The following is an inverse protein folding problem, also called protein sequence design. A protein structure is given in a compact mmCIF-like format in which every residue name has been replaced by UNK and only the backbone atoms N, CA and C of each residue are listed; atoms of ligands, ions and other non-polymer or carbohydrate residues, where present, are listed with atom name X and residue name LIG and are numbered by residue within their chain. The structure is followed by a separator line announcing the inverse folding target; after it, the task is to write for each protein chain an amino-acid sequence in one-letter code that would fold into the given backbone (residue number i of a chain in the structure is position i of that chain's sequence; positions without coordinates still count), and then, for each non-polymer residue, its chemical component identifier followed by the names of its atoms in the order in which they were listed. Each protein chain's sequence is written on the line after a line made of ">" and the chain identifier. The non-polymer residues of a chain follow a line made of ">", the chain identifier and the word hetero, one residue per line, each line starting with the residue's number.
data_IF_611964304532
#
_entry.id   IF_611964304532
#
_cell.length_a   1.000
_cell.length_b   1.000
_cell.length_c   1.000
_cell.angle_alpha   90.00
_cell.angle_beta   90.00
_cell.angle_gamma   90.00
#
_symmetry.space_group_name_H-M   'P 1'
#
loop_
_entity.id
_entity.type
_entity.pdbx_description
1 polymer ?
#
# COMPACT_ATOMS: atom_id res chain seq x y z
N UNK A 1 -2.56 -33.54 8.33
CA UNK A 1 -3.65 -32.48 8.81
C UNK A 1 -3.12 -31.36 8.35
N UNK A 2 -2.80 -31.23 7.08
CA UNK A 2 -2.82 -29.45 6.75
C UNK A 2 -3.90 -28.55 6.05
N UNK A 3 -4.18 -27.79 7.05
CA UNK A 3 -5.64 -26.96 6.67
C UNK A 3 -5.95 -26.23 5.70
N UNK A 4 -6.90 -26.80 4.93
CA UNK A 4 -7.75 -26.08 3.50
C UNK A 4 -8.36 -24.89 3.62
N UNK A 5 -6.90 -23.81 3.04
CA UNK A 5 -7.17 -22.63 3.50
C UNK A 5 -8.43 -22.42 2.41
N UNK A 6 -9.62 -21.99 2.93
CA UNK A 6 -11.10 -21.85 1.97
C UNK A 6 -10.52 -21.15 0.88
N UNK A 7 -10.53 -21.33 -0.49
CA UNK A 7 -10.16 -20.89 -1.73
C UNK A 7 -12.23 -19.88 -2.19
N UNK A 8 -12.31 -19.06 -1.82
CA UNK A 8 -13.39 -17.92 -2.33
C UNK A 8 -13.37 -16.83 -1.90
N UNK A 9 -12.28 -15.81 -1.90
CA UNK A 9 -12.54 -14.90 -2.00
C UNK A 9 -12.05 -13.79 -3.04
N UNK A 10 -11.96 -13.31 -3.97
CA UNK A 10 -11.47 -13.03 -5.26
C UNK A 10 -9.52 -12.57 -5.09
N UNK A 11 -9.42 -13.70 -5.91
CA UNK A 11 -7.71 -13.68 -6.33
C UNK A 11 -7.21 -12.75 -7.29
N UNK A 12 -6.80 -12.11 -6.61
CA UNK A 12 -5.64 -11.35 -7.63
C UNK A 12 -4.71 -11.85 -8.55
N UNK A 13 -5.15 -11.59 -9.68
CA UNK A 13 -4.83 -12.36 -10.99
C UNK A 13 -2.83 -11.95 -10.67
N UNK A 14 -2.04 -13.13 -11.22
CA UNK A 14 -0.88 -13.07 -11.43
C UNK A 14 -0.53 -12.94 -12.78
N UNK A 15 -0.15 -11.42 -13.49
CA UNK A 15 0.42 -11.14 -14.70
C UNK A 15 1.73 -11.44 -15.06
N UNK A 16 1.75 -11.96 -16.23
CA UNK A 16 2.92 -12.38 -16.66
C UNK A 16 4.04 -10.82 -16.76
N UNK A 17 4.95 -10.87 -16.57
CA UNK A 17 6.16 -9.74 -17.06
C UNK A 17 7.34 -10.22 -17.67
N UNK A 18 7.40 -9.33 -18.95
CA UNK A 18 8.29 -9.98 -19.47
C UNK A 18 9.83 -9.14 -18.82
N UNK A 19 10.81 -9.84 -19.49
CA UNK A 19 12.18 -9.97 -18.57
C UNK A 19 12.77 -10.22 -17.06
N UNK A 20 13.23 -10.09 -16.41
CA UNK A 20 13.44 -10.23 -15.45
C UNK A 20 12.22 -10.74 -14.54
N UNK A 21 12.09 -11.70 -14.06
CA UNK A 21 10.95 -12.53 -13.15
C UNK A 21 10.83 -11.07 -11.63
N UNK A 22 9.88 -10.55 -11.43
CA UNK A 22 9.76 -9.38 -10.79
C UNK A 22 8.43 -8.91 -10.38
N UNK A 23 8.15 -9.22 -8.79
CA UNK A 23 6.66 -9.36 -8.74
C UNK A 23 6.25 -7.43 -8.53
N UNK A 24 7.43 -6.46 -8.34
CA UNK A 24 6.94 -5.24 -8.33
C UNK A 24 6.61 -4.80 -9.51
N UNK A 25 7.06 -5.31 -10.96
CA UNK A 25 7.00 -5.50 -12.39
C UNK A 25 5.41 -5.81 -12.67
N UNK A 26 5.00 -6.93 -11.92
CA UNK A 26 3.76 -7.70 -11.69
C UNK A 26 2.81 -6.41 -10.81
N UNK A 27 3.08 -5.84 -9.83
CA UNK A 27 2.20 -5.24 -9.57
C UNK A 27 2.14 -3.75 -10.36
N UNK A 28 2.81 -3.50 -10.74
CA UNK A 28 2.76 -2.27 -11.51
C UNK A 28 1.92 -2.15 -12.58
N UNK A 29 1.59 -3.41 -12.88
CA UNK A 29 0.80 -3.70 -14.53
C UNK A 29 -0.60 -3.57 -13.64
N UNK A 30 -0.83 -3.87 -12.40
CA UNK A 30 -2.44 -4.03 -11.70
C UNK A 30 -2.91 -2.72 -11.28
N UNK A 31 -1.63 -2.17 -10.42
CA UNK A 31 -1.74 -0.91 -9.58
C UNK A 31 -0.61 0.24 -10.01
N UNK A 32 0.21 0.14 -10.89
CA UNK A 32 0.95 1.33 -10.98
C UNK A 32 0.56 3.08 -12.23
N UNK A 33 -1.12 2.54 -13.01
CA UNK A 33 -1.15 3.90 -13.26
C UNK A 33 -1.66 4.60 -12.29
N UNK A 34 -1.14 6.25 -12.79
CA UNK A 34 -0.94 7.55 -11.93
C UNK A 34 -2.57 7.17 -10.72
N UNK A 35 -3.87 7.40 -11.66
CA UNK A 35 -5.38 7.57 -11.26
C UNK A 35 -5.26 6.08 -10.15
N UNK A 36 -4.91 4.92 -10.71
CA UNK A 36 -5.61 3.91 -9.95
C UNK A 36 -4.84 4.47 -8.69
N UNK A 37 -4.01 4.36 -8.32
CA UNK A 37 -2.96 5.04 -6.64
C UNK A 37 -3.46 6.02 -6.13
N UNK A 38 -3.98 6.78 -7.16
CA UNK A 38 -5.09 8.04 -6.63
C UNK A 38 -6.32 7.60 -5.71
N UNK A 39 -6.96 6.56 -6.30
CA UNK A 39 -7.84 6.28 -5.99
C UNK A 39 -8.19 5.52 -5.01
N UNK A 40 -7.04 4.63 -4.39
CA UNK A 40 -6.73 3.54 -3.69
C UNK A 40 -6.37 4.46 -2.14
N UNK A 41 -5.79 5.60 -2.90
CA UNK A 41 -5.42 6.17 -1.52
C UNK A 41 -6.77 7.33 -1.01
N UNK A 42 -7.52 7.78 -1.71
CA UNK A 42 -8.82 8.24 -1.38
C UNK A 42 -9.76 7.43 -0.62
N UNK A 43 -10.04 6.03 -1.09
CA UNK A 43 -10.58 5.16 -0.17
C UNK A 43 -10.41 4.68 0.51
N UNK A 44 -8.76 4.88 0.96
CA UNK A 44 -8.25 4.56 2.14
C UNK A 44 -8.15 5.83 3.46
N UNK A 45 -8.49 7.20 2.63
CA UNK A 45 -8.99 8.15 3.43
C UNK A 45 -10.57 7.99 3.75
N UNK A 46 -11.12 7.10 2.95
CA UNK A 46 -12.71 6.74 3.81
C UNK A 46 -13.73 7.32 2.67
N UNK A 47 -12.85 8.03 1.46
CA UNK A 47 -13.72 8.87 0.58
C UNK A 47 -13.88 7.48 -0.59
N UNK A 48 -15.21 7.24 -0.26
CA UNK A 48 -15.79 5.98 -0.78
C UNK A 48 -16.56 6.33 -2.21
N UNK A 49 -17.30 7.07 -2.42
CA UNK A 49 -18.00 7.72 -3.40
C UNK A 49 -17.31 7.93 -4.57
N UNK A 50 -18.05 7.90 -5.94
CA UNK A 50 -16.95 8.05 -7.63
C UNK A 50 -16.97 9.82 -7.57
N UNK A 51 -17.93 10.45 -7.12
CA UNK A 51 -17.65 11.99 -7.51
C UNK A 51 -16.57 12.49 -6.34
N UNK A 52 -16.66 11.95 -5.05
CA UNK A 52 -15.70 12.37 -4.12
C UNK A 52 -14.20 12.21 -4.30
N UNK A 53 -14.14 10.82 -4.98
CA UNK A 53 -12.96 10.20 -5.47
C UNK A 53 -12.73 11.14 -6.96
N UNK A 54 -13.41 11.85 -7.67
CA UNK A 54 -13.28 12.45 -8.81
C UNK A 54 -12.41 13.49 -8.42
N UNK A 55 -13.69 14.61 -7.37
CA UNK A 55 -13.16 15.84 -7.19
C UNK A 55 -11.59 15.82 -6.25
N UNK A 56 -10.92 15.04 -5.67
CA UNK A 56 -10.06 14.87 -4.80
C UNK A 56 -8.88 14.59 -5.36
N UNK A 57 -9.27 13.55 -6.39
CA UNK A 57 -7.95 12.94 -7.23
C UNK A 57 -7.73 14.10 -8.63
N UNK A 58 -8.77 14.89 -8.78
CA UNK A 58 -8.62 15.39 -10.41
C UNK A 58 -8.49 14.72 -11.45
N UNK A 59 -8.58 13.41 -11.95
CA UNK A 59 -8.63 12.64 -12.78
C UNK A 59 -10.20 13.04 -13.62
N UNK A 60 -9.71 12.83 -14.93
CA UNK A 60 -10.58 12.44 -15.92
C UNK A 60 -11.51 11.54 -15.67
N UNK A 61 -13.06 12.18 -15.74
CA UNK A 61 -14.06 11.13 -15.30
C UNK A 61 -13.58 9.60 -15.88
N UNK A 62 -13.72 9.50 -17.08
CA UNK A 62 -13.49 8.46 -18.02
C UNK A 62 -12.43 7.45 -17.34
N UNK A 63 -11.41 8.31 -17.47
CA UNK A 63 -9.74 7.55 -16.76
C UNK A 63 -10.11 7.07 -15.40
N UNK A 64 -10.41 7.74 -14.72
CA UNK A 64 -11.28 7.26 -13.11
C UNK A 64 -12.22 5.66 -13.07
N UNK A 65 -12.91 6.16 -13.97
CA UNK A 65 -14.33 5.21 -14.16
C UNK A 65 -13.33 3.80 -14.47
N UNK A 66 -12.33 3.75 -15.64
CA UNK A 66 -11.71 2.84 -15.93
C UNK A 66 -10.55 2.18 -14.81
N UNK A 67 -10.24 3.08 -14.10
CA UNK A 67 -9.25 2.38 -13.39
C UNK A 67 -9.97 1.61 -11.93
N UNK A 68 -11.33 2.60 -11.45
CA UNK A 68 -11.39 1.71 -10.34
C UNK A 68 -12.50 0.39 -11.13
N UNK A 69 -13.00 0.41 -12.38
CA UNK A 69 -12.94 -1.02 -13.01
C UNK A 69 -12.02 -2.24 -12.89
N UNK A 70 -10.78 -1.44 -13.15
CA UNK A 70 -10.06 -2.22 -13.18
C UNK A 70 -9.58 -2.87 -12.26
N UNK A 71 -9.26 -2.12 -11.13
CA UNK A 71 -9.07 -2.67 -9.55
C UNK A 71 -10.48 -3.28 -8.96
N UNK A 72 -11.21 -3.62 -9.27
CA UNK A 72 -12.43 -4.23 -8.93
C UNK A 72 -12.08 -5.24 -9.25
N UNK A 73 -12.16 -5.37 -11.03
CA UNK A 73 -11.80 -7.02 -11.96
C UNK A 73 -10.76 -7.61 -11.32
N UNK A 74 -9.37 -6.82 -10.94
CA UNK A 74 -8.68 -7.54 -10.17
C UNK A 74 -8.24 -7.57 -8.65
N UNK A 75 -9.69 -7.61 -8.38
CA UNK A 75 -10.10 -7.85 -6.78
C UNK A 75 -9.25 -6.99 -5.68
N UNK A 76 -8.62 -5.67 -5.82
CA UNK A 76 -8.46 -4.80 -5.17
C UNK A 76 -8.48 -3.90 -4.16
N UNK A 77 -9.82 -3.43 -5.50
CA UNK A 77 -11.42 -2.88 -4.54
C UNK A 77 -12.47 -3.57 -4.89
N UNK A 78 -13.66 -3.94 -4.08
CA UNK A 78 -15.13 -4.02 -4.43
C UNK A 78 -16.11 -3.09 -4.01
N UNK A 79 -17.34 -3.24 -4.83
CA UNK A 79 -18.31 -2.09 -4.83
C UNK A 79 -19.38 -2.79 -3.85
N UNK A 80 -19.88 -1.93 -3.43
CA UNK A 80 -20.98 -2.13 -1.79
C UNK A 80 -21.82 -0.98 -2.49
N UNK A 81 -23.18 -1.57 -2.50
CA UNK A 81 -24.63 -0.63 -2.87
C UNK A 81 -24.74 -0.34 -1.52
N UNK A 82 -24.87 0.98 -1.11
CA UNK A 82 -25.51 1.69 -0.10
C UNK A 82 -26.62 2.11 -0.23
N UNK A 83 -27.41 2.44 -1.55
CA UNK A 83 -28.74 2.68 -1.95
C UNK A 83 -29.44 2.05 -2.72
N UNK A 84 -30.20 1.60 -2.95
CA UNK A 84 -31.07 0.26 -3.56
C UNK A 84 -31.85 1.38 -4.64
N UNK A 85 -32.66 2.40 -4.20
CA UNK A 85 -33.81 3.56 -4.95
C UNK A 85 -33.42 4.98 -4.66
N UNK A 86 -32.22 5.58 -5.49
CA UNK A 86 -31.48 5.04 -6.74
C UNK A 86 -30.77 3.97 -6.44
N UNK A 87 -30.84 3.18 -6.89
CA UNK A 87 -28.76 2.56 -7.19
C UNK A 87 -27.69 3.22 -6.96
N UNK A 88 -27.27 3.41 -5.79
CA UNK A 88 -25.77 4.08 -5.49
C UNK A 88 -24.83 3.05 -4.96
N UNK A 89 -23.98 3.66 -5.47
CA UNK A 89 -22.66 2.22 -5.02
C UNK A 89 -21.64 3.07 -4.32
N UNK A 90 -20.54 2.28 -3.28
CA UNK A 90 -19.35 2.71 -2.55
C UNK A 90 -18.52 2.07 -3.30
N UNK A 91 -17.19 2.55 -3.09
CA UNK A 91 -15.92 1.51 -3.21
C UNK A 91 -15.45 1.43 -1.93
N UNK A 92 -14.95 -0.04 -1.53
CA UNK A 92 -14.10 -0.68 -0.35
C UNK A 92 -12.62 -1.07 -0.81
N UNK A 93 -11.63 -0.95 -0.20
CA UNK A 93 -10.46 -1.70 -0.44
C UNK A 93 -10.52 -3.11 0.28
N UNK A 94 -10.31 -4.07 -0.87
CA UNK A 94 -9.99 -5.71 -0.28
C UNK A 94 -8.79 -5.65 0.85
N UNK A 95 -8.93 -6.75 1.49
CA UNK A 95 -7.74 -7.18 1.70
C UNK A 95 -6.24 -6.99 1.19
N UNK A 96 -6.76 -7.29 -0.28
CA UNK A 96 -5.13 -7.31 -1.26
C UNK A 96 -5.06 -5.63 -1.24
N UNK A 97 -5.50 -4.52 -1.30
CA UNK A 97 -6.09 -3.51 -1.48
C UNK A 97 -5.70 -2.50 -0.07
N UNK A 98 -5.83 -3.14 1.23
CA UNK A 98 -5.29 -2.96 2.43
C UNK A 98 -3.91 -2.82 2.48
N UNK A 99 -3.41 -4.02 1.83
CA UNK A 99 -2.12 -4.07 2.08
C UNK A 99 -1.24 -3.39 1.28
N UNK A 100 -1.58 -2.24 0.03
CA UNK A 100 -0.99 -1.31 -0.22
C UNK A 100 -0.64 0.22 0.62
N UNK A 101 -0.92 -0.11 1.81
CA UNK A 101 -0.82 0.95 2.24
C UNK A 101 0.53 1.38 2.77
N UNK A 102 1.30 0.75 3.23
CA UNK A 102 2.85 0.90 3.48
C UNK A 102 3.67 0.96 1.92
N UNK A 103 3.40 0.51 0.63
CA UNK A 103 3.73 1.21 -0.51
C UNK A 103 3.23 2.89 -0.58
N UNK A 104 2.07 2.96 -0.63
CA UNK A 104 1.72 4.57 -0.35
C UNK A 104 2.65 5.58 0.72
N UNK A 105 2.47 4.98 1.65
CA UNK A 105 3.26 5.99 2.38
C UNK A 105 4.80 5.89 2.27
N UNK A 106 5.78 5.22 1.86
CA UNK A 106 6.70 4.87 1.24
C UNK A 106 6.97 6.20 -0.46
N UNK A 107 5.77 6.19 -1.00
CA UNK A 107 5.92 7.19 -2.42
C UNK A 107 5.49 8.72 -1.87
N UNK A 108 4.47 8.64 -0.77
CA UNK A 108 4.20 9.60 -0.07
C UNK A 108 5.98 10.69 0.85
N UNK A 109 6.50 10.09 1.57
CA UNK A 109 7.24 9.88 2.14
C UNK A 109 8.71 10.83 1.00
N UNK A 110 8.92 9.67 -0.09
CA UNK A 110 9.88 9.98 -1.28
C UNK A 110 9.60 11.49 -1.86
N UNK A 111 7.92 11.15 -2.43
CA UNK A 111 7.14 12.54 -2.32
C UNK A 111 7.64 14.14 -1.75
N UNK A 112 7.27 13.72 -0.60
CA UNK A 112 7.72 14.88 0.71
C UNK A 112 9.16 15.29 0.88
N UNK A 113 9.42 14.64 0.32
CA UNK A 113 11.49 15.06 -0.10
C UNK A 113 11.81 15.39 -1.18
N UNK A 114 11.13 15.30 -2.37
CA UNK A 114 11.85 15.69 -3.85
C UNK A 114 10.95 15.68 -4.35
N UNK A 115 9.45 16.27 -4.10
CA UNK A 115 8.59 16.77 -5.26
C UNK A 115 7.62 17.78 -4.97
N UNK A 116 7.33 18.27 -3.88
CA UNK A 116 7.18 18.95 -3.36
C UNK A 116 7.45 20.34 -2.48
N UNK A 117 7.30 21.36 -1.89
CA UNK A 117 7.84 22.49 -1.36
C UNK A 117 7.60 22.16 -0.06
N UNK A 118 6.70 21.59 0.29
CA UNK A 118 6.02 21.40 1.93
C UNK A 118 5.26 20.11 2.06
N UNK A 119 5.28 18.97 2.96
CA UNK A 119 4.56 18.14 2.45
C UNK A 119 3.05 18.44 3.20
N UNK A 120 2.41 18.06 1.84
CA UNK A 120 0.91 18.20 2.22
C UNK A 120 -0.27 17.65 3.36
N UNK A 121 0.46 16.57 3.51
CA UNK A 121 -0.16 15.49 4.36
C UNK A 121 0.65 15.13 5.71
N UNK A 122 0.52 14.83 6.89
CA UNK A 122 1.24 14.49 7.95
C UNK A 122 0.45 12.92 8.62
N UNK A 123 1.37 11.90 8.80
CA UNK A 123 0.48 10.67 9.18
C UNK A 123 1.28 11.05 10.75
N UNK A 124 0.00 10.44 11.78
CA UNK A 124 0.56 10.95 13.11
C UNK A 124 -0.39 9.52 13.92
N UNK A 125 0.88 8.90 14.60
CA UNK A 125 0.10 7.62 15.15
C UNK A 125 -0.18 7.89 16.58
N UNK A 126 -1.70 7.14 16.62
CA UNK A 126 -2.36 7.57 17.90
C UNK A 126 -1.31 6.48 19.25
N UNK A 127 -1.01 7.37 20.06
CA UNK A 127 -0.35 6.18 21.49
C UNK A 127 -1.74 6.18 21.99
N UNK A 128 -1.91 4.67 22.47
CA UNK A 128 -3.00 4.28 23.61
C UNK A 128 -2.19 4.31 24.86
N UNK A 129 -2.78 5.36 25.21
CA UNK A 129 -2.27 5.29 26.76
C UNK A 129 -1.94 4.33 28.13
N UNK A 130 -3.37 3.06 27.31
CA UNK A 130 -2.50 1.40 28.42
C UNK A 130 -1.65 1.10 27.70
N UNK A 131 -1.71 1.01 26.19
CA UNK A 131 -0.51 0.34 25.43
C UNK A 131 1.10 0.85 25.44
N UNK A 132 0.89 1.97 26.13
CA UNK A 132 2.68 2.09 25.97
C UNK A 132 3.66 0.95 27.14
N UNK A 133 4.20 0.51 26.66
CA UNK A 133 5.35 0.13 27.40
C UNK A 133 6.13 1.23 28.83
N UNK A 134 4.64 1.65 29.49
CA UNK A 134 5.23 2.35 30.69
C UNK A 134 5.25 1.30 31.45
N UNK A 135 6.42 0.24 31.55
CA UNK A 135 7.46 0.08 32.52
C UNK A 135 7.97 0.87 33.48
N UNK A 136 7.52 2.34 33.22
CA UNK A 136 8.41 3.54 33.71
C UNK A 136 7.58 4.71 34.18
N UNK A 137 6.81 4.72 34.90
CA UNK A 137 5.77 5.76 35.18
C UNK A 137 7.18 6.96 35.97
N UNK A 138 7.74 7.71 34.76
CA UNK A 138 8.23 9.12 35.56
C UNK A 138 9.04 9.43 34.19
N UNK A 139 9.58 8.87 32.84
CA UNK A 139 10.53 9.12 32.05
C UNK A 139 9.82 10.12 31.04
N UNK A 140 10.42 11.02 30.43
CA UNK A 140 10.33 12.50 29.55
C UNK A 140 9.51 12.08 28.51
N UNK A 141 9.02 10.45 28.13
CA UNK A 141 8.18 9.76 27.01
C UNK A 141 6.90 10.21 26.82
N UNK A 142 6.48 10.53 28.00
CA UNK A 142 4.56 11.06 27.69
C UNK A 142 4.84 12.90 27.33
N UNK A 143 5.54 12.99 27.31
CA UNK A 143 6.14 14.67 27.46
C UNK A 143 6.50 14.39 25.59
N UNK A 144 7.05 13.56 25.22
CA UNK A 144 7.91 13.32 24.09
C UNK A 144 6.41 13.01 22.76
N UNK A 145 5.19 12.94 23.19
CA UNK A 145 4.11 12.14 22.04
C UNK A 145 3.57 13.59 22.48
N UNK A 146 3.54 14.44 23.00
CA UNK A 146 2.98 16.05 22.47
C UNK A 146 3.91 16.64 21.36
N UNK A 147 4.68 16.22 20.87
CA UNK A 147 5.79 17.21 19.62
C UNK A 147 5.33 16.16 18.64
N UNK A 148 4.66 16.90 17.42
CA UNK A 148 4.73 16.48 16.02
C UNK A 148 5.71 15.96 15.36
N UNK A 149 5.87 14.42 15.69
CA UNK A 149 7.31 13.84 15.26
C UNK A 149 6.63 13.34 13.81
N UNK A 150 7.65 13.32 12.87
CA UNK A 150 7.51 12.47 11.45
C UNK A 150 7.64 11.18 11.48
N UNK A 151 6.91 10.21 11.02
CA UNK A 151 6.70 9.13 10.91
C UNK A 151 8.00 8.46 9.82
N UNK A 152 9.02 7.72 10.48
CA UNK A 152 9.79 6.92 9.23
C UNK A 152 9.63 5.75 9.17
N UNK A 153 9.42 5.11 7.72
CA UNK A 153 8.87 3.65 7.02
C UNK A 153 10.17 3.08 7.66
N UNK A 154 10.39 2.12 8.78
CA UNK A 154 11.12 1.40 9.31
C UNK A 154 11.21 0.19 8.33
N UNK A 155 12.34 -0.98 8.13
CA UNK A 155 12.16 -2.59 7.77
C UNK A 155 12.59 -3.13 9.53
N UNK A 156 12.05 -3.61 10.15
CA UNK A 156 12.16 -4.85 10.72
C UNK A 156 12.58 -5.78 10.57
N UNK A 157 13.64 -6.70 11.38
CA UNK A 157 13.92 -8.05 11.16
C UNK A 157 12.79 -8.82 11.85
N UNK A 158 12.53 -9.64 11.27
CA UNK A 158 11.26 -10.63 12.19
C UNK A 158 11.98 -11.40 12.89
N UNK A 159 13.32 -11.70 12.65
CA UNK A 159 13.58 -13.03 13.77
C UNK A 159 14.44 -12.25 14.76
N UNK A 160 15.23 -11.61 14.58
CA UNK A 160 16.11 -10.95 15.70
C UNK A 160 15.58 -9.35 15.99
N UNK A 161 14.30 -8.77 15.43
CA UNK A 161 13.69 -7.49 16.15
C UNK A 161 14.86 -6.59 15.52
N UNK A 162 15.82 -6.85 14.99
CA UNK A 162 16.76 -5.06 14.10
C UNK A 162 16.09 -4.48 13.79
N UNK A 163 16.23 -3.42 13.53
CA UNK A 163 16.00 -2.08 12.21
C UNK A 163 16.93 -2.58 11.26
N UNK A 164 16.35 -2.64 10.24
CA UNK A 164 17.25 -2.85 8.99
C UNK A 164 17.26 -1.46 7.80
N UNK A 165 18.88 -1.16 7.32
CA UNK A 165 18.79 0.04 6.97
C UNK A 165 19.16 -0.67 5.33
N UNK A 166 19.67 0.45 4.44
CA UNK A 166 19.75 0.16 3.04
C UNK A 166 21.01 -0.53 3.01
N UNK A 167 21.82 0.10 4.12
CA UNK A 167 23.51 -0.80 4.55
C UNK A 167 23.60 -2.00 4.60
N UNK A 168 22.43 -2.61 5.23
CA UNK A 168 22.51 -3.75 5.61
C UNK A 168 21.82 -4.80 4.70
N UNK A 169 21.36 -4.58 3.93
CA UNK A 169 20.79 -5.40 3.32
C UNK A 169 20.91 -6.21 1.81
N UNK A 170 21.53 -7.58 1.29
CA UNK A 170 21.88 -8.16 0.54
C UNK A 170 20.82 -8.38 -0.14
N UNK A 171 21.17 -8.86 -1.60
CA UNK A 171 20.36 -9.29 -2.96
C UNK A 171 20.81 -10.60 -3.34
N UNK A 172 19.40 -11.40 -2.83
CA UNK A 172 19.02 -12.60 -3.26
C UNK A 172 18.57 -13.07 -4.14
N UNK A 173 18.96 -13.68 -5.50
CA UNK A 173 18.21 -13.33 -6.71
C UNK A 173 17.82 -15.17 -6.55
N UNK A 174 16.63 -15.08 -6.32
CA UNK A 174 15.69 -16.47 -6.66
C UNK A 174 15.55 -17.36 -7.54
N UNK A 175 15.07 -16.25 -8.92
CA UNK A 175 14.66 -16.59 -9.89
C UNK A 175 15.31 -17.88 -10.60
N UNK A 176 14.86 -18.90 -10.82
CA UNK A 176 15.91 -19.63 -12.02
C UNK A 176 16.12 -19.23 -13.39
N UNK A 177 17.48 -19.30 -13.75
CA UNK A 177 17.96 -18.72 -15.02
C UNK A 177 18.40 -17.33 -15.16
N UNK A 178 18.41 -16.74 -13.52
CA UNK A 178 18.62 -15.11 -13.36
C UNK A 178 19.60 -15.20 -12.03
N UNK A 179 20.71 -14.06 -12.24
CA UNK A 179 21.66 -13.91 -11.59
C UNK A 179 21.39 -12.26 -11.03
N UNK A 180 22.16 -11.37 -10.36
CA UNK A 180 22.10 -10.43 -10.33
C UNK A 180 22.24 -9.50 -11.52
N UNK A 181 23.14 -9.71 -12.31
CA UNK A 181 23.60 -8.92 -13.37
C UNK A 181 22.71 -9.13 -14.32
N UNK A 182 22.08 -10.36 -14.68
CA UNK A 182 20.76 -10.66 -15.77
C UNK A 182 20.18 -12.27 -16.19
N UNK A 183 20.13 -12.74 -16.93
CA UNK A 183 19.68 -14.00 -17.37
C UNK A 183 21.17 -14.62 -17.13
N UNK A 184 21.20 -15.96 -16.79
CA UNK A 184 22.61 -16.97 -16.69
C UNK A 184 21.87 -17.87 -17.54
N UNK A 185 23.03 -18.52 -18.46
CA UNK A 185 22.78 -19.40 -19.28
C UNK A 185 22.92 -20.55 -18.96
N UNK A 186 21.70 -21.77 -19.32
CA UNK A 186 21.39 -22.76 -18.67
C UNK A 186 22.45 -23.77 -18.83
N UNK A 187 23.38 -24.65 -17.90
CA UNK A 187 24.61 -25.70 -18.10
C UNK A 187 24.37 -26.53 -19.28
#
# INVERSE_FOLDING_TARGET
>A
MTSNRKQGEHAVPHPRVPGRPCSAAAALQLVGERWALLAIREIFYGNRRYEQIVRNTGAPRDRLAARLRALEEVGVVERHAYSERPLRFEYHLTEAGRDLAPVMHALLAWGDRWAVDTPPVAFRHRVDPASSHASDPGTAYAAAHESEHDLDLMSTCRTCGEEVGSGSLTIDVRAPGWDRAGPVEAP
#
